data_IF_610492903901
#
_entry.id   IF_610492903901
#
_cell.length_a   1.000
_cell.length_b   1.000
_cell.length_c   1.000
_cell.angle_alpha   90.00
_cell.angle_beta   90.00
_cell.angle_gamma   90.00
#
_symmetry.space_group_name_H-M   'P 1'
#
loop_
_entity.id
_entity.type
_entity.pdbx_description
1 polymer ?
#
# COMPACT_ATOMS: atom_id res chain seq x y z
N UNK A 1 -14.48 -5.88 15.06
CA UNK A 1 -13.56 -4.17 15.87
C UNK A 1 -14.04 -4.53 17.19
N UNK A 2 -12.73 -5.50 18.11
CA UNK A 2 -13.45 -5.78 19.53
C UNK A 2 -13.17 -4.68 20.38
N UNK A 3 -14.24 -3.83 21.37
CA UNK A 3 -14.13 -2.96 22.27
C UNK A 3 -12.94 -3.54 23.20
N UNK A 4 -11.80 -2.94 23.03
CA UNK A 4 -10.85 -3.19 24.22
C UNK A 4 -11.22 -2.12 25.53
N UNK A 5 -11.62 -2.76 26.28
CA UNK A 5 -12.41 -2.18 27.98
C UNK A 5 -11.02 -1.12 27.84
N UNK A 6 -11.41 0.01 28.23
CA UNK A 6 -10.99 0.97 28.84
C UNK A 6 -9.84 1.37 29.56
N UNK A 7 -9.45 0.18 30.25
CA UNK A 7 -8.35 0.40 31.15
C UNK A 7 -7.03 -0.74 31.13
N UNK A 8 -7.26 -1.49 29.80
CA UNK A 8 -6.35 -2.32 29.07
C UNK A 8 -5.37 -1.26 28.97
N UNK A 9 -3.71 -2.10 29.68
CA UNK A 9 -2.63 -1.38 29.93
C UNK A 9 -2.14 -2.78 28.52
N UNK A 10 -1.15 -2.26 27.65
CA UNK A 10 -0.69 -3.26 26.80
C UNK A 10 0.85 -3.27 26.53
N UNK A 11 1.95 -4.17 25.99
CA UNK A 11 2.80 -3.87 25.61
C UNK A 11 3.33 -4.42 23.99
N UNK A 12 3.99 -3.88 22.95
CA UNK A 12 4.43 -4.18 21.71
C UNK A 12 5.63 -4.34 22.12
N UNK A 13 6.26 -5.67 21.35
CA UNK A 13 8.18 -5.34 21.53
C UNK A 13 8.21 -5.53 19.93
N UNK A 14 8.64 -4.97 19.42
CA UNK A 14 9.40 -5.58 17.93
C UNK A 14 10.98 -5.65 17.74
N UNK A 15 11.18 -7.14 17.57
CA UNK A 15 13.03 -7.37 17.86
C UNK A 15 13.52 -7.41 16.13
N UNK A 16 14.25 -6.57 15.84
CA UNK A 16 14.87 -6.90 14.70
C UNK A 16 15.93 -7.71 14.32
N UNK A 17 16.34 -7.98 13.52
CA UNK A 17 17.40 -9.26 13.17
C UNK A 17 18.89 -8.52 13.47
N UNK A 18 19.03 -7.31 13.59
CA UNK A 18 20.27 -6.81 14.24
C UNK A 18 20.34 -6.64 15.95
N UNK A 19 19.22 -6.94 16.42
CA UNK A 19 19.53 -7.08 17.74
C UNK A 19 19.19 -5.43 18.03
N UNK A 20 18.32 -4.96 17.32
CA UNK A 20 17.64 -3.32 17.83
C UNK A 20 16.34 -4.11 18.15
N UNK A 21 15.44 -3.22 19.39
CA UNK A 21 14.05 -3.36 19.80
C UNK A 21 13.44 -2.07 19.45
N UNK A 22 12.03 -1.91 19.83
CA UNK A 22 11.29 -1.14 19.91
C UNK A 22 10.34 -1.74 20.96
N UNK A 23 10.13 -0.90 21.78
CA UNK A 23 8.78 -1.01 23.00
C UNK A 23 7.86 -0.23 23.03
N UNK A 24 7.00 -0.30 22.68
CA UNK A 24 5.87 0.40 22.90
C UNK A 24 4.92 0.40 23.88
N UNK A 25 4.42 0.84 24.07
CA UNK A 25 3.37 0.74 25.36
C UNK A 25 2.18 1.29 25.38
N UNK A 26 0.83 0.55 25.03
CA UNK A 26 -0.28 0.99 25.25
C UNK A 26 -1.21 1.32 26.00
N UNK A 27 -1.71 2.77 26.54
CA UNK A 27 -2.40 2.65 27.00
C UNK A 27 -3.64 3.74 27.13
N UNK A 28 -4.82 3.37 27.18
CA UNK A 28 -6.46 4.26 26.79
C UNK A 28 -6.18 4.96 25.49
N UNK A 29 -5.73 3.22 24.70
CA UNK A 29 -5.63 3.72 23.11
C UNK A 29 -4.49 4.54 22.91
N UNK A 30 -3.57 5.11 23.23
CA UNK A 30 -2.54 5.91 22.67
C UNK A 30 -1.26 4.86 22.91
N UNK A 31 -0.57 4.76 21.78
CA UNK A 31 0.90 4.30 21.91
C UNK A 31 1.99 5.03 22.32
N UNK A 32 2.67 4.70 23.53
CA UNK A 32 3.95 6.01 23.49
C UNK A 32 4.79 4.63 23.62
N UNK A 33 6.06 5.21 22.82
CA UNK A 33 8.16 4.70 22.41
C UNK A 33 8.16 4.37 24.06
N UNK A 34 8.36 3.44 24.84
CA UNK A 34 9.05 3.43 26.03
C UNK A 34 10.76 3.23 26.18
N UNK A 35 11.25 2.40 24.82
CA UNK A 35 12.19 2.42 24.85
C UNK A 35 12.49 2.53 23.13
N UNK A 36 13.85 2.71 22.47
CA UNK A 36 14.20 3.04 20.88
C UNK A 36 15.61 3.23 20.96
N UNK A 37 16.14 2.00 20.97
CA UNK A 37 17.04 1.70 20.39
C UNK A 37 18.06 1.59 18.57
N UNK A 38 16.79 2.48 18.64
CA UNK A 38 16.50 2.25 16.91
C UNK A 38 16.06 3.13 16.07
N UNK A 39 16.96 4.04 15.19
CA UNK A 39 16.77 5.07 14.63
C UNK A 39 16.23 4.13 12.91
N UNK A 40 15.07 4.38 12.83
CA UNK A 40 14.85 4.27 11.06
C UNK A 40 15.07 4.92 10.19
N UNK A 41 16.11 4.65 9.18
CA UNK A 41 16.72 5.77 8.64
C UNK A 41 15.80 5.15 7.34
N UNK A 42 14.92 4.78 7.05
CA UNK A 42 14.37 4.02 5.54
C UNK A 42 12.87 4.83 5.83
N UNK A 43 12.58 5.62 4.69
CA UNK A 43 10.84 5.86 4.93
C UNK A 43 9.84 4.43 4.75
N UNK A 44 8.68 4.82 5.54
CA UNK A 44 7.58 3.68 5.76
C UNK A 44 6.77 4.39 4.61
N UNK A 45 6.17 4.16 3.71
CA UNK A 45 4.75 4.92 2.95
C UNK A 45 3.65 3.68 3.66
N UNK A 46 2.54 4.31 3.46
CA UNK A 46 1.13 3.39 3.96
C UNK A 46 0.32 4.09 3.03
N UNK A 47 -0.26 2.75 2.18
CA UNK A 47 -1.54 2.77 1.52
C UNK A 47 -2.59 2.27 1.94
N UNK A 48 -3.90 2.72 2.34
CA UNK A 48 -4.82 2.71 2.04
C UNK A 48 -6.17 2.69 1.75
N UNK A 49 -6.24 3.91 1.28
CA UNK A 49 -6.92 4.92 0.47
C UNK A 49 -6.57 5.61 -0.57
N UNK A 50 -7.00 5.39 -1.43
CA UNK A 50 -6.64 5.92 -3.09
C UNK A 50 -7.36 7.63 -3.01
N UNK A 51 -8.15 7.73 -2.23
CA UNK A 51 -9.04 9.14 -2.38
C UNK A 51 -7.98 9.83 -1.33
N UNK A 52 -6.74 9.92 -0.96
CA UNK A 52 -6.12 10.88 -0.11
C UNK A 52 -5.59 11.87 -1.41
N UNK A 53 -5.57 11.13 -2.91
CA UNK A 53 -5.39 12.38 -3.62
C UNK A 53 -6.43 13.54 -3.55
N UNK A 54 -7.57 13.21 -3.25
CA UNK A 54 -8.75 14.32 -3.38
C UNK A 54 -7.97 15.58 -2.44
N UNK A 55 -6.97 15.65 -1.45
CA UNK A 55 -6.92 16.11 -0.25
C UNK A 55 -5.94 17.28 -1.12
N UNK A 56 -5.10 16.75 -2.31
CA UNK A 56 -3.78 17.60 -3.07
C UNK A 56 -4.36 19.33 -3.08
N UNK A 57 -6.22 19.05 -3.45
CA UNK A 57 -6.54 20.55 -4.23
C UNK A 57 -7.43 20.91 -2.74
N UNK A 58 -7.32 20.30 -1.57
CA UNK A 58 -7.58 20.82 -0.22
C UNK A 58 -7.15 21.85 0.24
N UNK A 59 -7.40 23.24 0.23
CA UNK A 59 -6.58 24.42 0.80
C UNK A 59 -6.57 24.69 2.88
N UNK A 60 -7.52 24.21 2.90
CA UNK A 60 -7.98 23.84 4.22
C UNK A 60 -7.46 22.68 4.99
N UNK A 61 -6.91 21.72 4.24
CA UNK A 61 -6.35 20.24 4.81
C UNK A 61 -4.78 20.88 5.59
N UNK A 62 -4.51 21.74 4.98
CA UNK A 62 -2.97 22.48 5.76
C UNK A 62 -3.45 22.95 7.35
N UNK A 63 -4.77 23.79 7.53
CA UNK A 63 -5.02 24.39 8.68
C UNK A 63 -5.41 23.20 9.68
N UNK A 64 -6.08 22.52 9.67
CA UNK A 64 -6.64 21.69 10.74
C UNK A 64 -5.85 20.36 10.47
N UNK A 65 -5.21 20.12 10.68
CA UNK A 65 -4.12 18.90 11.16
C UNK A 65 -3.02 19.31 11.84
N UNK A 66 -3.41 19.42 12.90
CA UNK A 66 -2.28 18.94 13.86
C UNK A 66 -2.64 17.81 14.39
N UNK A 67 -2.55 16.65 13.36
CA UNK A 67 -2.55 15.34 13.80
C UNK A 67 -1.59 14.37 13.23
N UNK A 68 -0.35 13.38 13.55
CA UNK A 68 0.58 12.14 13.02
C UNK A 68 -0.66 11.46 12.45
N UNK A 69 -1.09 11.98 10.82
CA UNK A 69 -1.79 11.13 10.43
C UNK A 69 -1.12 10.66 8.97
N UNK A 70 -1.35 9.48 8.90
CA UNK A 70 -0.25 8.73 7.82
C UNK A 70 -1.12 9.61 6.35
N UNK A 71 -2.20 10.04 6.46
CA UNK A 71 -2.41 10.56 5.02
C UNK A 71 -2.69 11.99 4.77
N UNK A 72 -1.89 12.51 6.03
CA UNK A 72 -1.22 14.29 5.93
C UNK A 72 0.31 14.03 5.51
N UNK A 73 0.76 12.91 5.86
CA UNK A 73 1.85 12.53 5.28
C UNK A 73 2.22 12.37 3.77
N UNK A 74 1.15 11.30 3.58
CA UNK A 74 1.11 11.29 1.81
C UNK A 74 0.64 12.14 1.15
N UNK A 75 -0.15 13.36 1.31
CA UNK A 75 -0.96 14.58 0.91
C UNK A 75 0.89 15.45 0.21
N UNK A 76 1.60 15.05 2.05
CA UNK A 76 2.67 15.89 1.75
C UNK A 76 3.83 15.75 0.66
N UNK A 77 4.09 14.37 0.93
CA UNK A 77 4.94 14.00 -0.01
C UNK A 77 4.29 13.79 -1.60
N UNK A 78 3.13 13.94 -1.83
CA UNK A 78 2.73 13.75 -3.14
C UNK A 78 3.19 15.27 -3.36
N UNK A 79 2.32 16.34 -2.42
CA UNK A 79 2.61 17.63 -3.09
C UNK A 79 4.37 18.07 -3.89
N UNK A 80 5.09 17.68 -2.65
CA UNK A 80 6.67 17.61 -3.37
C UNK A 80 7.28 16.82 -4.20
N UNK A 81 6.55 15.83 -4.44
CA UNK A 81 7.09 14.70 -5.92
C UNK A 81 6.60 15.55 -6.79
N UNK A 82 5.41 16.10 -7.09
CA UNK A 82 4.67 17.07 -8.38
C UNK A 82 5.71 18.56 -8.47
N UNK A 83 5.91 18.87 -7.53
CA UNK A 83 7.13 20.23 -7.43
C UNK A 83 8.22 19.93 -7.89
N UNK A 84 9.26 18.86 -7.40
CA UNK A 84 10.57 18.47 -8.06
C UNK A 84 10.66 17.49 -9.05
N UNK A 85 9.73 17.80 -9.86
CA UNK A 85 10.08 16.86 -11.24
C UNK A 85 11.36 17.25 -12.25
N UNK A 86 12.45 18.55 -11.18
CA UNK A 86 13.15 18.93 -11.82
C UNK A 86 14.48 18.79 -11.45
N UNK A 87 14.64 18.17 -10.45
CA UNK A 87 16.33 17.11 -10.42
C UNK A 87 16.38 16.05 -10.33
N UNK A 88 16.43 15.52 -11.28
CA UNK A 88 16.61 13.77 -11.75
C UNK A 88 18.29 13.71 -11.31
N UNK A 89 18.09 13.44 -9.98
CA UNK A 89 19.60 12.63 -9.47
C UNK A 89 20.22 11.27 -10.25
N UNK A 90 21.21 11.10 -10.74
CA UNK A 90 21.93 10.14 -11.48
C UNK A 90 21.28 8.85 -10.87
N UNK A 91 21.51 8.43 -9.53
CA UNK A 91 20.16 7.09 -8.61
C UNK A 91 18.92 7.00 -9.37
N UNK A 92 18.16 8.19 -9.44
CA UNK A 92 17.12 8.10 -10.70
C UNK A 92 17.15 7.27 -11.83
N UNK A 93 18.33 7.71 -12.23
CA UNK A 93 18.25 6.89 -13.78
C UNK A 93 18.63 5.64 -13.78
N UNK A 94 19.13 4.98 -12.70
CA UNK A 94 19.86 3.65 -12.41
C UNK A 94 18.36 3.10 -12.60
N UNK A 95 17.69 3.15 -11.29
CA UNK A 95 16.45 3.15 -10.63
C UNK A 95 15.48 3.27 -11.95
N UNK A 96 15.36 3.71 -13.09
CA UNK A 96 14.37 4.19 -13.85
C UNK A 96 14.88 2.75 -14.81
N UNK A 97 15.84 2.26 -15.02
CA UNK A 97 16.46 1.47 -16.08
C UNK A 97 15.43 -0.03 -15.70
N UNK A 98 15.79 0.17 -14.17
CA UNK A 98 15.46 -1.33 -13.58
C UNK A 98 13.98 -1.59 -13.52
N UNK A 99 13.02 -0.03 -14.12
CA UNK A 99 11.69 0.24 -13.72
C UNK A 99 11.51 0.16 -14.89
N UNK A 100 11.83 -0.10 -16.19
CA UNK A 100 10.94 0.49 -17.42
C UNK A 100 9.84 -0.87 -18.03
N UNK A 101 10.05 -2.12 -17.44
CA UNK A 101 8.84 -2.51 -17.93
C UNK A 101 7.95 -2.58 -17.06
N UNK A 102 8.04 -2.04 -15.76
CA UNK A 102 6.93 -1.67 -14.51
C UNK A 102 5.93 -0.08 -15.32
N UNK A 103 7.31 0.44 -15.57
CA UNK A 103 6.31 1.86 -16.47
C UNK A 103 5.57 1.71 -17.58
N UNK A 104 5.89 0.94 -18.46
CA UNK A 104 5.02 0.45 -19.34
C UNK A 104 3.99 -0.51 -19.05
N UNK A 105 3.85 -1.11 -18.06
CA UNK A 105 2.78 -1.68 -17.21
C UNK A 105 1.92 -0.94 -17.16
N UNK A 106 2.18 0.19 -16.02
CA UNK A 106 1.77 1.41 -15.45
C UNK A 106 0.93 2.30 -16.89
N UNK A 107 1.84 2.86 -17.46
CA UNK A 107 1.43 3.68 -18.95
C UNK A 107 0.12 2.99 -19.65
N UNK A 108 -0.16 1.65 -19.82
CA UNK A 108 -1.55 1.04 -20.30
C UNK A 108 -2.13 1.65 -19.48
N UNK A 109 -2.51 1.36 -18.10
CA UNK A 109 -3.86 2.07 -17.41
C UNK A 109 -4.00 3.34 -16.90
N UNK A 110 -2.49 4.17 -16.30
CA UNK A 110 -2.14 5.53 -16.00
C UNK A 110 -1.90 6.28 -16.91
N UNK A 111 -2.44 6.85 -18.01
CA UNK A 111 -1.45 7.57 -19.22
C UNK A 111 -1.28 8.60 -19.25
N UNK A 112 -1.27 9.08 -17.93
CA UNK A 112 -1.39 10.59 -17.56
C UNK A 112 -0.52 10.89 -16.18
N UNK A 113 -0.31 11.97 -16.02
CA UNK A 113 0.30 12.58 -14.78
C UNK A 113 -0.33 13.85 -14.22
N UNK A 114 -0.05 14.06 -13.05
CA UNK A 114 -0.29 15.13 -12.20
C UNK A 114 0.18 16.38 -12.29
N UNK A 115 -0.32 17.31 -12.52
CA UNK A 115 -0.19 18.92 -12.75
C UNK A 115 -0.79 19.65 -11.56
N UNK A 116 -0.19 20.81 -11.07
CA UNK A 116 -0.92 22.10 -10.44
C UNK A 116 -0.82 23.02 -11.86
N UNK A 117 -2.09 23.36 -11.65
CA UNK A 117 -2.96 24.33 -12.34
C UNK A 117 -2.69 25.45 -12.62
N UNK A 118 -2.98 26.59 -12.79
CA UNK A 118 -2.84 28.13 -12.79
C UNK A 118 -2.94 28.71 -11.54
N UNK A 119 -4.46 28.02 -11.30
CA UNK A 119 -5.44 28.26 -9.92
C UNK A 119 -4.86 27.64 -8.64
N UNK A 120 -3.42 27.11 -8.82
CA UNK A 120 -3.44 25.98 -7.81
C UNK A 120 -4.05 24.86 -7.11
N UNK A 121 -4.85 24.46 -8.00
CA UNK A 121 -5.63 22.98 -7.94
C UNK A 121 -4.97 21.55 -8.34
N UNK A 122 -4.49 20.81 -8.29
CA UNK A 122 -4.54 19.37 -9.25
C UNK A 122 -5.33 18.90 -9.85
N UNK A 123 -4.50 18.87 -11.09
CA UNK A 123 -5.55 17.83 -12.16
C UNK A 123 -4.78 16.64 -12.40
N UNK A 124 -5.35 16.00 -13.21
CA UNK A 124 -5.06 14.85 -13.67
C UNK A 124 -4.84 14.98 -15.78
N UNK A 125 -3.90 15.15 -16.38
CA UNK A 125 -3.75 15.15 -17.77
C UNK A 125 -2.79 14.37 -18.48
N UNK A 126 -3.90 13.35 -19.61
CA UNK A 126 -2.85 12.46 -20.14
C UNK A 126 -2.20 12.83 -21.63
N UNK A 127 -1.50 12.34 -21.17
CA UNK A 127 -0.25 12.53 -22.47
C UNK A 127 -1.41 12.80 -23.85
N UNK A 128 -0.77 13.72 -24.50
CA UNK A 128 -1.35 14.10 -26.03
C UNK A 128 -2.60 14.72 -25.70
N UNK A 129 -3.22 14.33 -25.25
CA UNK A 129 -4.48 15.14 -24.39
C UNK A 129 -4.33 16.78 -23.92
N UNK A 130 -5.26 17.64 -24.56
CA UNK A 130 -5.18 18.75 -23.53
C UNK A 130 -6.85 18.78 -22.47
N UNK A 131 -7.50 18.15 -22.95
CA UNK A 131 -8.18 17.82 -21.52
C UNK A 131 -7.40 17.28 -20.12
N UNK A 132 -7.84 18.04 -19.04
CA UNK A 132 -7.69 18.16 -17.60
C UNK A 132 -8.36 17.49 -16.86
N UNK A 133 -8.59 16.77 -16.22
CA UNK A 133 -9.64 15.96 -15.16
C UNK A 133 -9.11 16.53 -13.48
N UNK A 134 -10.55 17.14 -13.03
CA UNK A 134 -10.44 16.76 -11.31
C UNK A 134 -9.96 15.87 -10.57
N UNK A 135 -9.48 15.67 -9.80
CA UNK A 135 -8.77 14.30 -9.27
C UNK A 135 -9.88 14.08 -8.48
N UNK A 136 -10.73 14.21 -8.10
CA UNK A 136 -12.23 14.24 -8.04
C UNK A 136 -13.36 12.85 -9.06
N UNK A 137 -13.20 13.78 -9.84
CA UNK A 137 -13.81 13.11 -11.13
C UNK A 137 -13.12 11.97 -11.81
N UNK A 138 -11.70 11.61 -11.25
CA UNK A 138 -11.15 10.04 -11.56
C UNK A 138 -11.96 9.06 -10.70
N UNK A 139 -12.09 7.69 -11.57
CA UNK A 139 -12.52 6.50 -10.80
C UNK A 139 -11.43 5.59 -9.87
N UNK A 140 -11.53 5.20 -8.71
CA UNK A 140 -11.11 5.00 -7.36
C UNK A 140 -9.99 4.19 -8.07
N UNK A 141 -10.55 3.00 -8.85
CA UNK A 141 -9.21 2.13 -9.47
C UNK A 141 -8.43 3.55 -10.05
N UNK A 142 -8.66 4.14 -10.88
CA UNK A 142 -7.39 5.27 -11.53
C UNK A 142 -6.78 5.73 -10.26
N UNK A 143 -7.38 6.16 -9.65
CA UNK A 143 -6.65 7.14 -8.15
C UNK A 143 -5.65 6.20 -7.57
N UNK A 144 -5.69 4.91 -7.54
CA UNK A 144 -5.04 4.10 -7.07
C UNK A 144 -3.64 4.29 -8.05
N UNK A 145 -3.77 3.77 -9.03
CA UNK A 145 -2.41 3.67 -10.45
C UNK A 145 -1.67 5.26 -10.38
N UNK A 146 -3.18 6.43 -10.09
CA UNK A 146 -1.99 7.81 -10.01
C UNK A 146 -1.36 7.76 -9.08
N UNK A 147 -1.68 7.78 -8.06
CA UNK A 147 -1.05 7.63 -6.66
C UNK A 147 0.04 7.13 -6.74
N UNK A 148 -0.07 6.17 -7.11
CA UNK A 148 1.62 5.03 -7.06
C UNK A 148 2.14 5.10 -8.41
N UNK A 149 1.85 5.64 -9.47
CA UNK A 149 2.65 6.15 -10.11
C UNK A 149 3.47 7.46 -9.77
N UNK A 150 2.92 8.63 -9.32
CA UNK A 150 3.25 9.44 -8.66
C UNK A 150 4.60 9.52 -7.80
N UNK A 151 4.10 8.75 -7.09
CA UNK A 151 5.19 8.31 -5.78
C UNK A 151 6.57 7.63 -6.82
N UNK A 152 5.81 6.53 -7.76
CA UNK A 152 7.41 5.91 -8.30
C UNK A 152 7.93 6.85 -9.50
N UNK A 153 7.32 7.72 -9.85
CA UNK A 153 8.11 9.07 -11.01
C UNK A 153 9.17 9.67 -9.75
N UNK A 154 8.35 9.97 -8.81
CA UNK A 154 9.23 11.02 -7.29
C UNK A 154 10.75 10.67 -7.28
N UNK A 155 11.13 9.18 -6.95
CA UNK A 155 11.62 8.60 -6.37
C UNK A 155 11.42 8.85 -4.49
N UNK A 156 10.14 8.91 -4.63
CA UNK A 156 9.82 8.56 -3.10
C UNK A 156 9.55 7.43 -2.76
N UNK A 157 9.65 6.37 -3.66
CA UNK A 157 9.55 4.79 -2.95
C UNK A 157 11.34 4.88 -3.23
N UNK A 158 11.89 4.41 -2.27
CA UNK A 158 13.78 4.30 -2.52
C UNK A 158 14.01 2.80 -2.09
N UNK A 159 15.27 2.49 -3.02
CA UNK A 159 15.34 1.09 -2.48
C UNK A 159 15.32 0.90 -1.07
N UNK A 160 15.08 -0.71 -0.72
CA UNK A 160 14.80 -1.51 0.93
C UNK A 160 14.49 0.08 1.68
N UNK A 161 13.11 0.44 1.37
CA UNK A 161 12.05 1.41 1.98
C UNK A 161 10.63 0.29 2.16
N UNK A 162 10.14 0.43 3.04
CA UNK A 162 8.59 -0.17 3.68
C UNK A 162 7.48 0.08 2.79
N UNK A 163 6.51 -0.49 2.57
CA UNK A 163 6.14 -0.13 2.27
C UNK A 163 4.70 -1.04 2.47
N UNK A 164 3.43 -0.58 3.73
CA UNK A 164 1.93 -1.05 3.52
C UNK A 164 1.45 -1.13 2.87
N UNK A 165 0.79 -1.98 2.21
CA UNK A 165 -0.69 -1.78 1.61
C UNK A 165 -1.93 -2.93 2.39
N UNK A 166 -2.97 -1.96 2.55
CA UNK A 166 -4.01 -2.33 3.68
C UNK A 166 -5.57 -2.19 2.41
N UNK A 167 -5.57 -3.42 2.19
CA UNK A 167 -6.68 -3.96 1.38
C UNK A 167 -6.63 -3.35 -0.39
N UNK A 168 -5.31 -3.35 -1.13
CA UNK A 168 -4.86 -2.13 -1.93
C UNK A 168 -6.10 -2.41 -3.39
N UNK A 169 -6.62 -3.47 -3.57
CA UNK A 169 -7.68 -4.63 -4.48
C UNK A 169 -8.74 -3.85 -4.33
N UNK A 170 -9.34 -3.17 -3.09
CA UNK A 170 -11.12 -2.91 -2.87
C UNK A 170 -11.42 -2.09 -3.94
N UNK A 171 -10.68 -1.22 -4.92
CA UNK A 171 -11.54 -0.38 -5.35
C UNK A 171 -10.83 -0.60 -7.19
N UNK A 172 -10.48 -1.84 -7.34
CA UNK A 172 -9.87 -2.39 -8.16
C UNK A 172 -10.65 -2.91 -8.78
N UNK A 173 -11.04 -2.75 -10.56
CA UNK A 173 -11.45 -4.47 -11.37
C UNK A 173 -10.57 -5.54 -11.23
N UNK A 174 -11.00 -6.69 -11.19
CA UNK A 174 -10.51 -7.62 -11.11
C UNK A 174 -9.14 -7.49 -12.67
N UNK A 175 -9.18 -7.47 -13.09
CA UNK A 175 -8.30 -7.39 -14.36
C UNK A 175 -7.30 -6.16 -13.59
N UNK A 176 -7.62 -5.09 -13.46
CA UNK A 176 -6.47 -4.67 -12.63
C UNK A 176 -6.04 -4.73 -11.21
N UNK A 177 -6.34 -5.82 -10.80
CA UNK A 177 -6.16 -6.30 -9.62
C UNK A 177 -5.20 -7.35 -9.74
N UNK A 178 -5.24 -8.20 -11.29
CA UNK A 178 -4.07 -8.59 -11.48
C UNK A 178 -2.76 -7.55 -12.07
N UNK A 179 -3.00 -6.45 -12.55
CA UNK A 179 -1.55 -5.87 -12.72
C UNK A 179 -1.41 -5.14 -11.77
N UNK A 180 -1.93 -4.93 -10.68
CA UNK A 180 -1.36 -3.90 -9.18
C UNK A 180 -0.54 -5.60 -8.80
N UNK A 181 -1.06 -6.64 -8.32
CA UNK A 181 -0.26 -7.82 -7.99
C UNK A 181 0.68 -8.12 -8.34
N UNK A 182 0.66 -7.65 -10.11
CA UNK A 182 2.13 -7.66 -10.64
C UNK A 182 3.49 -6.80 -10.52
N UNK A 183 3.36 -5.42 -10.23
CA UNK A 183 3.41 -4.61 -10.21
C UNK A 183 4.16 -4.70 -8.89
N UNK A 184 3.21 -4.81 -7.77
CA UNK A 184 3.71 -4.94 -6.20
C UNK A 184 5.00 -6.14 -6.77
N UNK A 185 4.77 -6.99 -7.08
CA UNK A 185 6.04 -8.25 -6.67
C UNK A 185 7.28 -7.49 -7.98
N UNK A 186 6.81 -6.99 -8.61
CA UNK A 186 8.00 -6.14 -9.71
C UNK A 186 8.60 -5.71 -8.89
N UNK A 187 8.21 -4.22 -7.98
CA UNK A 187 8.50 -3.19 -7.24
C UNK A 187 9.74 -3.46 -6.46
N UNK A 188 8.92 -4.76 -5.61
CA UNK A 188 9.61 -5.66 -4.65
C UNK A 188 10.85 -6.17 -5.05
N UNK A 189 10.91 -6.64 -5.83
CA UNK A 189 12.18 -7.12 -6.95
C UNK A 189 13.16 -6.52 -7.03
N UNK A 190 12.56 -5.15 -8.08
CA UNK A 190 13.39 -4.31 -8.31
C UNK A 190 14.17 -3.19 -7.67
N UNK A 191 13.50 -2.88 -6.69
CA UNK A 191 14.17 -2.02 -5.55
C UNK A 191 14.43 -2.76 -3.95
N UNK A 192 14.09 -3.88 -3.98
CA UNK A 192 14.32 -4.63 -2.71
C UNK A 192 13.89 -4.32 -1.23
N UNK A 193 12.22 -4.18 -2.13
CA UNK A 193 11.75 -3.10 -0.52
C UNK A 193 10.89 -4.39 0.44
N UNK A 194 10.67 -3.31 1.70
CA UNK A 194 9.77 -4.64 2.48
C UNK A 194 8.60 -4.38 2.30
N UNK A 195 7.54 -5.13 1.74
CA UNK A 195 5.72 -5.43 1.68
C UNK A 195 4.99 -5.81 2.46
N UNK A 196 4.41 -5.47 3.17
CA UNK A 196 3.39 -6.20 4.04
C UNK A 196 1.72 -5.68 3.08
N UNK A 197 1.00 -6.82 3.28
CA UNK A 197 0.25 -6.86 2.39
C UNK A 197 -1.32 -7.12 3.37
N UNK A 198 -1.91 -6.45 3.69
CA UNK A 198 -3.34 -7.28 3.97
C UNK A 198 -4.22 -7.15 2.88
N UNK A 199 -5.15 -8.48 2.90
CA UNK A 199 -5.86 -8.63 1.63
C UNK A 199 -7.01 -9.75 2.58
N UNK A 200 -8.40 -9.26 1.96
CA UNK A 200 -9.27 -10.11 1.75
C UNK A 200 -9.60 -11.13 0.61
N UNK A 201 -9.37 -10.15 -0.44
CA UNK A 201 -9.49 -11.22 -1.51
C UNK A 201 -8.65 -12.25 -1.35
N UNK A 202 -9.61 -13.53 -2.36
CA UNK A 202 -8.52 -14.82 -2.70
C UNK A 202 -8.18 -14.61 -3.87
N UNK A 203 -8.90 -13.46 -4.81
CA UNK A 203 -8.38 -13.40 -5.92
C UNK A 203 -6.72 -12.67 -6.22
N UNK A 204 -7.08 -11.38 -5.16
CA UNK A 204 -5.91 -10.73 -4.89
C UNK A 204 -4.53 -11.90 -4.44
N UNK A 205 -4.94 -12.42 -3.37
CA UNK A 205 -3.68 -13.41 -2.88
C UNK A 205 -3.13 -14.73 -3.96
N UNK A 206 -4.13 -15.11 -4.62
CA UNK A 206 -3.83 -15.91 -6.04
C UNK A 206 -3.00 -15.44 -6.81
N UNK A 207 -3.11 -14.21 -7.33
CA UNK A 207 -2.61 -13.08 -8.21
C UNK A 207 -1.27 -13.02 -7.44
N UNK A 208 -0.71 -12.99 -6.44
CA UNK A 208 0.29 -12.34 -5.59
C UNK A 208 1.00 -13.63 -5.52
N UNK A 209 0.24 -15.20 -5.83
CA UNK A 209 1.27 -16.21 -5.35
C UNK A 209 1.64 -16.55 -6.75
N UNK A 210 0.75 -16.38 -7.51
CA UNK A 210 1.26 -16.66 -8.88
C UNK A 210 2.69 -15.73 -9.80
N UNK A 211 2.57 -14.42 -9.23
CA UNK A 211 3.46 -13.77 -9.68
C UNK A 211 5.09 -13.84 -8.71
N UNK A 212 4.90 -14.23 -7.60
CA UNK A 212 5.44 -14.44 -6.46
C UNK A 212 6.52 -15.50 -7.33
N UNK A 213 6.23 -16.42 -7.84
CA UNK A 213 6.23 -17.47 -8.36
C UNK A 213 7.23 -17.33 -9.65
N UNK A 214 6.42 -16.59 -10.50
CA UNK A 214 6.70 -15.98 -11.27
C UNK A 214 8.37 -15.45 -11.98
N UNK A 215 8.23 -14.09 -10.92
CA UNK A 215 9.48 -13.43 -10.56
C UNK A 215 10.39 -13.66 -9.33
N UNK A 216 10.50 -15.38 -8.92
CA UNK A 216 11.35 -15.92 -7.98
C UNK A 216 11.55 -15.27 -7.36
N UNK A 217 10.56 -14.42 -6.49
CA UNK A 217 10.73 -13.64 -5.07
C UNK A 217 10.05 -14.75 -3.60
N UNK A 218 9.96 -16.23 -3.85
CA UNK A 218 9.48 -16.90 -3.09
C UNK A 218 9.92 -17.35 -1.73
N UNK A 219 11.69 -17.61 -1.93
CA UNK A 219 12.23 -17.69 -0.39
C UNK A 219 12.39 -16.74 -0.26
N UNK A 220 11.97 -14.84 -0.06
CA UNK A 220 11.72 -14.13 0.68
C UNK A 220 10.12 -13.18 0.63
N UNK A 221 9.52 -14.24 0.57
CA UNK A 221 7.66 -14.10 1.02
C UNK A 221 7.35 -14.55 1.59
N UNK A 222 6.71 -14.12 2.62
CA UNK A 222 5.54 -15.51 3.88
C UNK A 222 4.14 -14.72 3.85
N UNK A 223 3.14 -15.72 4.60
CA UNK A 223 1.98 -15.67 4.39
C UNK A 223 1.56 -15.84 5.67
N UNK A 224 0.80 -15.09 6.10
CA UNK A 224 0.60 -15.06 7.47
C UNK A 224 -1.39 -15.31 7.31
N UNK A 225 -1.59 -15.83 8.52
CA UNK A 225 -3.06 -16.15 8.52
C UNK A 225 -3.28 -15.31 10.13
N UNK A 226 -4.28 -14.46 10.13
CA UNK A 226 -4.93 -13.88 11.14
C UNK A 226 -5.98 -14.36 11.41
N UNK A 227 -6.50 -14.91 12.51
CA UNK A 227 -7.84 -15.54 13.25
C UNK A 227 -8.19 -15.33 14.61
N UNK A 228 -9.23 -15.39 15.24
CA UNK A 228 -9.70 -15.35 16.83
C UNK A 228 -9.49 -16.38 17.14
N UNK A 229 -8.80 -16.77 18.15
CA UNK A 229 -8.77 -18.27 19.01
C UNK A 229 -9.15 -17.70 20.25
N UNK A 230 -9.81 -18.60 21.21
CA UNK A 230 -9.94 -18.10 22.39
C UNK A 230 -10.40 -16.29 22.49
N UNK A 231 -10.94 -16.02 21.61
CA UNK A 231 -11.88 -14.51 21.67
C UNK A 231 -10.34 -13.61 21.62
N UNK A 232 -8.89 -13.93 21.57
CA UNK A 232 -7.18 -13.69 20.95
C UNK A 232 -7.20 -13.47 19.91
N UNK A 233 -6.95 -11.99 19.24
CA UNK A 233 -6.64 -11.99 17.44
C UNK A 233 -5.33 -12.75 17.93
N UNK A 234 -4.63 -14.20 16.84
CA UNK A 234 -3.86 -14.67 16.56
C UNK A 234 -3.67 -14.48 15.06
N UNK A 235 -2.10 -14.57 14.98
CA UNK A 235 -1.17 -14.58 13.85
C UNK A 235 -0.47 -15.51 13.40
N UNK A 236 -0.33 -16.32 12.88
CA UNK A 236 0.23 -17.61 12.66
C UNK A 236 0.80 -17.68 11.02
N UNK A 237 2.48 -18.30 10.78
CA UNK A 237 2.70 -18.00 9.28
C UNK A 237 2.32 -19.47 8.89
N UNK A 238 1.83 -18.95 8.07
CA UNK A 238 1.25 -19.85 6.98
C UNK A 238 1.81 -20.76 5.51
N UNK A 239 3.07 -20.24 5.45
CA UNK A 239 3.65 -19.80 4.00
C UNK A 239 3.86 -21.45 3.72
N UNK A 240 4.35 -22.48 4.81
CA UNK A 240 4.02 -23.68 4.10
C UNK A 240 2.72 -24.67 3.80
N UNK A 241 1.85 -23.45 4.01
CA UNK A 241 0.03 -24.02 3.94
C UNK A 241 -1.21 -22.93 3.96
N UNK A 242 -0.99 -22.45 2.90
CA UNK A 242 -1.68 -21.40 2.35
C UNK A 242 -3.22 -21.72 2.12
N UNK A 243 -3.27 -22.95 1.85
CA UNK A 243 -4.80 -23.26 1.64
C UNK A 243 -5.80 -22.82 3.12
N UNK A 244 -5.05 -23.17 4.28
CA UNK A 244 -6.00 -22.25 5.29
C UNK A 244 -6.60 -21.26 5.46
N UNK A 245 -5.78 -20.40 4.61
CA UNK A 245 -5.98 -18.83 4.22
C UNK A 245 -7.01 -19.08 2.79
N UNK A 246 -6.90 -20.06 1.87
CA UNK A 246 -7.86 -19.95 1.41
C UNK A 246 -9.54 -20.69 1.32
N UNK A 247 -9.36 -21.48 2.17
CA UNK A 247 -10.37 -22.44 2.92
C UNK A 247 -11.41 -21.42 3.62
N UNK A 248 -10.44 -20.18 4.32
CA UNK A 248 -11.59 -19.30 5.00
C UNK A 248 -11.80 -17.92 4.06
N UNK A 249 -11.32 -18.01 3.16
CA UNK A 249 -11.54 -16.85 2.19
C UNK A 249 -12.49 -17.37 1.43
N UNK A 250 -12.60 -18.76 0.82
CA UNK A 250 -13.65 -19.22 -0.16
C UNK A 250 -14.74 -20.05 0.80
N UNK A 251 -15.21 -19.94 2.22
CA UNK A 251 -16.34 -20.50 2.74
C UNK A 251 -17.57 -20.12 2.44
N UNK A 252 -17.19 -18.51 1.87
CA UNK A 252 -19.17 -18.29 1.91
C UNK A 252 -19.20 -18.61 0.20
N UNK A 253 -18.67 -18.67 -0.48
CA UNK A 253 -18.69 -19.07 -1.74
C UNK A 253 -19.35 -20.21 -1.60
N UNK A 254 -19.02 -21.46 -0.60
CA UNK A 254 -19.37 -22.99 -0.59
C UNK A 254 -20.45 -22.73 0.01
N UNK A 255 -21.15 -21.87 1.22
CA UNK A 255 -22.20 -21.86 1.80
C UNK A 255 -23.12 -21.71 0.76
N UNK A 256 -23.08 -20.46 -0.72
CA UNK A 256 -23.80 -20.26 -1.59
C UNK A 256 -23.95 -21.44 -2.33
N UNK A 257 -23.04 -22.10 -2.96
CA UNK A 257 -23.05 -23.55 -3.27
C UNK A 257 -24.39 -24.40 -2.61
N UNK A 258 -24.02 -24.83 -1.48
CA UNK A 258 -25.11 -25.44 -0.48
C UNK A 258 -26.25 -25.01 -0.44
N UNK A 259 -26.96 -23.60 -0.92
CA UNK A 259 -27.94 -23.12 -1.22
C UNK A 259 -28.30 -23.51 -2.59
N UNK A 260 -27.69 -22.89 -3.35
CA UNK A 260 -28.38 -23.16 -4.45
C UNK A 260 -28.43 -24.79 -4.71
N UNK A 261 -27.84 -25.89 -4.18
CA UNK A 261 -28.27 -27.12 -4.68
C UNK A 261 -29.02 -27.52 -3.65
N UNK A 262 -30.00 -26.70 -2.83
CA UNK A 262 -30.58 -27.00 -2.14
C UNK A 262 -32.03 -26.63 -2.86
N UNK A 263 -32.17 -25.32 -3.55
CA UNK A 263 -33.33 -25.26 -4.64
C UNK A 263 -33.65 -26.27 -5.78
#
# INVERSE_FOLDING_TARGET
MGNLDSDGAGSVELLFKNQASLKLSITSNKAKIVDDYFEIKKRILYFDDPFVINNLSNRLYKANQVGNDHNSDNVSLLKNSIIDTSSADIRQAIVNKKLEDLKSSISTICKGNLFENEFGDYVYKEEGSDKAYFLKNLSSGLKTFVLFNTFLQSGVIESGATIIFDEPEIHLHPKWQLEFAKMIVQLQKALNLNILINTHSPYFLYALEVFVKKYGTLESTRYYFAHIEDRCPVIEDVSSDIERIYKTLFSPLQLLENVRDSL
#
